data_IF_650627509192
#
_entry.id   IF_650627509192
#
_cell.length_a   1.000
_cell.length_b   1.000
_cell.length_c   1.000
_cell.angle_alpha   90.00
_cell.angle_beta   90.00
_cell.angle_gamma   90.00
#
_symmetry.space_group_name_H-M   'P 1'
#
loop_
_entity.id
_entity.type
_entity.pdbx_description
1 polymer ?
#
# COMPACT_ATOMS: atom_id res chain seq x y z
N UNK A 1 27.10 -24.49 70.10
CA UNK A 1 25.83 -25.03 70.43
C UNK A 1 24.46 -24.17 70.15
N UNK A 2 23.98 -25.03 69.20
CA UNK A 2 22.61 -24.16 68.53
C UNK A 2 21.42 -23.49 69.39
N UNK A 3 21.30 -21.71 68.72
CA UNK A 3 20.06 -21.90 68.60
C UNK A 3 19.57 -21.10 67.23
N UNK A 4 19.46 -21.79 66.43
CA UNK A 4 17.67 -21.40 65.96
C UNK A 4 17.45 -19.84 66.03
N UNK A 5 16.16 -19.54 65.02
CA UNK A 5 15.47 -20.09 63.98
C UNK A 5 15.02 -18.92 63.24
N UNK A 6 14.75 -18.97 62.03
CA UNK A 6 14.13 -18.28 60.68
C UNK A 6 13.12 -17.13 61.58
N UNK A 7 13.20 -15.66 60.72
CA UNK A 7 12.25 -15.04 59.78
C UNK A 7 12.54 -13.49 59.71
N UNK A 8 12.47 -13.28 58.25
CA UNK A 8 12.38 -12.04 57.80
C UNK A 8 12.47 -11.82 56.25
N UNK A 9 11.94 -12.47 55.66
CA UNK A 9 11.50 -11.91 53.94
C UNK A 9 12.13 -11.00 53.51
N UNK A 10 12.53 -11.85 52.44
CA UNK A 10 12.41 -11.48 51.24
C UNK A 10 11.92 -10.56 50.31
N UNK A 11 12.66 -9.29 50.62
CA UNK A 11 11.92 -8.46 49.89
C UNK A 11 13.44 -7.56 49.11
N UNK A 12 14.46 -7.75 48.93
CA UNK A 12 15.63 -7.29 48.42
C UNK A 12 15.82 -7.79 47.35
N UNK A 13 15.16 -8.42 46.36
CA UNK A 13 15.48 -9.71 44.91
C UNK A 13 14.58 -9.66 44.15
N UNK A 14 13.77 -8.18 43.67
CA UNK A 14 12.78 -7.87 42.83
C UNK A 14 12.86 -6.67 42.39
N UNK A 15 13.94 -6.24 42.64
CA UNK A 15 13.68 -4.54 41.92
C UNK A 15 15.35 -4.50 40.53
N UNK A 16 15.99 -5.96 40.47
CA UNK A 16 17.06 -5.76 39.26
C UNK A 16 16.49 -5.99 38.14
N UNK A 17 14.80 -6.62 38.11
CA UNK A 17 14.35 -7.10 36.86
C UNK A 17 13.50 -6.48 36.29
N UNK A 18 13.39 -5.60 36.64
CA UNK A 18 12.64 -4.37 35.27
C UNK A 18 13.60 -3.51 34.70
N UNK A 19 14.48 -3.69 34.32
CA UNK A 19 15.47 -2.72 33.82
C UNK A 19 16.62 -3.54 32.65
N UNK A 20 16.50 -4.76 32.56
CA UNK A 20 16.99 -5.86 31.41
C UNK A 20 16.27 -6.85 30.54
N UNK A 21 14.98 -6.21 30.82
CA UNK A 21 13.92 -7.23 30.21
C UNK A 21 13.06 -6.80 28.78
N UNK A 22 13.31 -5.27 28.84
CA UNK A 22 12.30 -4.79 27.45
C UNK A 22 13.36 -5.11 26.00
N UNK A 23 13.84 -5.99 26.07
CA UNK A 23 14.03 -6.10 24.53
C UNK A 23 12.74 -6.08 23.73
N UNK A 24 12.97 -4.80 22.78
CA UNK A 24 11.70 -4.40 22.37
C UNK A 24 10.20 -4.99 21.91
N UNK A 25 9.40 -4.69 22.34
CA UNK A 25 8.22 -5.26 22.32
C UNK A 25 7.99 -4.49 20.68
N UNK A 26 8.15 -5.01 19.67
CA UNK A 26 8.33 -4.61 18.32
C UNK A 26 7.18 -5.70 18.14
N UNK A 27 5.99 -5.29 18.32
CA UNK A 27 4.48 -6.11 18.40
C UNK A 27 3.73 -4.73 17.54
N UNK A 28 4.39 -4.00 16.92
CA UNK A 28 2.87 -3.19 15.77
C UNK A 28 2.29 -4.14 15.38
N UNK A 29 1.25 -4.17 15.50
CA UNK A 29 -0.46 -5.28 14.76
C UNK A 29 -0.11 -4.61 13.58
N UNK A 30 0.61 -5.52 12.79
CA UNK A 30 1.08 -5.74 11.12
C UNK A 30 -0.85 -6.35 10.84
N UNK A 31 -1.55 -5.76 9.92
CA UNK A 31 -2.17 -6.64 9.44
C UNK A 31 -2.24 -7.75 9.12
N UNK A 32 -1.24 -9.29 9.61
CA UNK A 32 -1.19 -10.08 9.11
C UNK A 32 0.44 -11.09 9.80
N UNK A 33 0.02 -12.44 10.26
CA UNK A 33 1.30 -13.12 10.65
C UNK A 33 2.54 -13.09 9.47
N UNK A 34 2.32 -12.08 7.95
CA UNK A 34 3.38 -12.24 7.04
C UNK A 34 4.19 -11.04 7.20
N UNK A 35 5.28 -11.43 7.40
CA UNK A 35 6.47 -9.96 7.93
C UNK A 35 6.39 -9.09 7.08
N UNK A 36 6.76 -8.11 6.47
CA UNK A 36 7.15 -7.01 5.60
C UNK A 36 7.64 -7.75 4.67
N UNK A 37 6.60 -8.22 3.86
CA UNK A 37 7.48 -8.99 2.30
C UNK A 37 7.66 -7.72 1.27
N UNK A 38 9.09 -7.51 1.03
CA UNK A 38 10.04 -6.85 -0.12
C UNK A 38 8.70 -6.66 -1.27
N UNK A 39 8.03 -5.31 -1.22
CA UNK A 39 6.86 -5.18 -2.05
C UNK A 39 6.83 -4.57 -3.44
N UNK A 40 8.43 -5.28 -4.15
CA UNK A 40 8.60 -4.69 -5.60
C UNK A 40 10.01 -4.94 -5.97
N UNK A 41 10.57 -5.92 -5.68
CA UNK A 41 12.13 -6.72 -5.85
C UNK A 41 11.80 -7.92 -7.13
N UNK A 42 10.78 -7.20 -8.23
CA UNK A 42 10.51 -8.11 -9.49
C UNK A 42 10.64 -6.95 -10.89
N UNK A 43 11.47 -7.14 -11.32
CA UNK A 43 11.45 -6.83 -12.65
C UNK A 43 10.75 -5.57 -13.52
N UNK A 44 11.28 -4.75 -13.38
CA UNK A 44 10.54 -3.99 -14.67
C UNK A 44 10.34 -4.24 -15.88
N UNK A 45 9.14 -5.11 -15.91
CA UNK A 45 8.84 -5.57 -17.29
C UNK A 45 7.40 -4.37 -17.67
N UNK A 46 8.16 -4.05 -19.30
CA UNK A 46 7.08 -3.00 -19.74
C UNK A 46 6.01 -3.55 -19.94
N UNK A 47 4.58 -3.16 -19.13
CA UNK A 47 3.61 -3.72 -19.51
C UNK A 47 2.77 -2.61 -20.11
N UNK A 48 2.06 -3.25 -20.82
CA UNK A 48 1.39 -2.71 -22.28
C UNK A 48 -0.17 -2.50 -21.88
N UNK A 49 -1.13 -1.46 -21.87
CA UNK A 49 -2.74 -1.84 -22.28
C UNK A 49 -2.97 -2.29 -22.96
N UNK A 50 -3.71 -2.86 -22.78
CA UNK A 50 -4.80 -4.38 -23.26
C UNK A 50 -5.89 -3.41 -23.55
N UNK A 51 -6.28 -3.52 -25.09
CA UNK A 51 -7.24 -2.83 -25.57
C UNK A 51 -8.63 -3.58 -25.51
N UNK A 52 -8.74 -5.25 -24.91
CA UNK A 52 -9.67 -5.67 -24.83
C UNK A 52 -10.27 -5.29 -23.30
N UNK A 53 -9.69 -4.50 -22.38
CA UNK A 53 -10.14 -3.90 -21.31
C UNK A 53 -10.80 -3.02 -21.41
N UNK A 54 -11.24 -2.51 -22.28
CA UNK A 54 -12.08 -1.18 -22.66
C UNK A 54 -13.24 -1.93 -22.89
N UNK A 55 -14.10 -2.82 -22.71
CA UNK A 55 -14.88 -3.40 -22.37
C UNK A 55 -15.96 -3.53 -20.86
N UNK A 56 -14.73 -3.05 -19.91
CA UNK A 56 -14.67 -3.11 -18.45
C UNK A 56 -14.17 -1.80 -17.98
N UNK A 57 -14.06 -0.66 -18.60
CA UNK A 57 -13.10 0.25 -18.13
C UNK A 57 -14.49 1.57 -18.67
N UNK A 58 -14.97 2.50 -17.91
CA UNK A 58 -15.85 3.36 -17.51
C UNK A 58 -15.07 4.86 -17.41
N UNK A 59 -15.65 6.28 -17.48
CA UNK A 59 -15.47 7.09 -17.25
C UNK A 59 -15.65 7.08 -15.47
N UNK A 60 -14.83 7.49 -14.59
CA UNK A 60 -15.16 7.98 -13.21
C UNK A 60 -16.41 9.01 -12.71
N UNK A 61 -16.66 9.84 -13.68
CA UNK A 61 -17.28 10.99 -13.81
C UNK A 61 -19.00 10.47 -14.33
N UNK A 62 -18.84 10.38 -15.68
CA UNK A 62 -20.28 10.01 -16.23
C UNK A 62 -20.67 8.25 -16.47
N UNK A 63 -19.60 7.95 -16.17
CA UNK A 63 -19.96 6.06 -16.20
C UNK A 63 -20.16 5.55 -17.31
N UNK A 64 -19.72 6.54 -18.83
CA UNK A 64 -19.83 6.06 -20.14
C UNK A 64 -18.34 5.54 -20.91
N UNK A 65 -18.76 4.55 -21.83
CA UNK A 65 -17.56 3.92 -21.80
C UNK A 65 -16.31 5.03 -22.58
N UNK A 66 -14.95 4.69 -22.85
CA UNK A 66 -14.47 5.23 -22.92
C UNK A 66 -13.27 5.20 -24.48
N UNK A 67 -12.70 5.53 -25.00
CA UNK A 67 -12.00 5.32 -26.22
C UNK A 67 -10.70 5.83 -25.97
N UNK A 68 -9.72 4.69 -26.27
CA UNK A 68 -8.55 4.02 -26.55
C UNK A 68 -7.61 4.94 -27.34
N UNK A 69 -6.52 5.55 -27.20
CA UNK A 69 -5.71 6.21 -28.25
C UNK A 69 -4.65 6.14 -28.49
N UNK A 70 -3.96 4.86 -28.58
CA UNK A 70 -2.59 4.23 -28.68
C UNK A 70 -1.50 5.19 -29.18
N UNK A 71 -1.39 6.27 -30.34
CA UNK A 71 -0.54 7.46 -30.18
C UNK A 71 -0.05 7.97 -29.14
N UNK A 72 -0.74 7.68 -27.71
CA UNK A 72 -0.66 8.73 -27.29
C UNK A 72 -0.56 7.97 -25.70
N UNK A 73 -0.97 6.65 -25.69
CA UNK A 73 -1.26 5.95 -24.49
C UNK A 73 -2.68 7.04 -23.45
N UNK A 74 -3.64 7.04 -24.03
CA UNK A 74 -4.49 7.79 -23.45
C UNK A 74 -6.15 6.67 -23.78
N UNK A 75 -6.96 7.69 -22.67
CA UNK A 75 -7.98 7.26 -22.27
C UNK A 75 -9.14 8.07 -23.00
N UNK A 76 -9.82 8.31 -24.10
CA UNK A 76 -10.49 9.87 -24.17
C UNK A 76 -11.73 9.41 -23.56
N UNK A 77 -12.61 10.52 -22.79
CA UNK A 77 -14.12 10.22 -22.83
C UNK A 77 -14.53 11.92 -23.69
N UNK A 78 -15.37 11.38 -24.84
CA UNK A 78 -15.68 12.47 -25.63
C UNK A 78 -16.94 13.51 -25.01
N UNK A 79 -17.64 13.05 -24.17
CA UNK A 79 -18.37 13.57 -23.21
C UNK A 79 -17.53 14.95 -22.14
N UNK A 80 -16.84 14.48 -21.76
CA UNK A 80 -15.68 15.53 -20.76
C UNK A 80 -15.39 16.53 -21.48
N UNK A 81 -14.57 15.66 -23.14
CA UNK A 81 -13.45 16.62 -23.73
C UNK A 81 -12.15 15.92 -22.73
N UNK A 82 -12.09 15.35 -22.19
CA UNK A 82 -10.92 14.80 -21.37
C UNK A 82 -10.10 13.84 -21.64
N UNK A 83 -8.80 13.27 -21.54
CA UNK A 83 -8.09 12.55 -21.35
C UNK A 83 -7.41 12.41 -20.21
N UNK A 84 -7.66 10.81 -20.11
CA UNK A 84 -6.95 10.27 -19.05
C UNK A 84 -5.25 9.49 -19.13
N UNK A 85 -4.75 9.32 -18.81
CA UNK A 85 -3.21 9.27 -19.03
C UNK A 85 -3.13 7.94 -18.85
N UNK A 86 -2.48 6.75 -19.72
CA UNK A 86 -1.90 5.20 -19.03
C UNK A 86 -0.47 5.29 -18.61
N UNK A 87 -0.09 5.02 -17.67
CA UNK A 87 1.23 4.63 -16.92
C UNK A 87 1.31 3.58 -16.64
N UNK A 88 2.62 2.44 -17.23
CA UNK A 88 2.95 1.12 -17.14
C UNK A 88 1.75 -0.40 -16.97
N UNK A 89 0.96 0.32 -18.85
CA UNK A 89 -0.28 -0.75 -18.66
C UNK A 89 -1.91 -0.31 -17.93
N UNK A 90 -1.77 0.80 -16.75
CA UNK A 90 -2.28 1.54 -15.60
C UNK A 90 -3.57 2.38 -15.80
N UNK A 91 -4.42 2.61 -16.10
CA UNK A 91 -5.46 3.80 -16.38
C UNK A 91 -5.19 4.84 -15.59
N UNK A 92 -5.25 5.85 -15.27
CA UNK A 92 -4.70 6.49 -14.41
C UNK A 92 -5.99 7.08 -15.10
N UNK A 93 -7.55 7.27 -13.75
CA UNK A 93 -8.57 8.06 -14.16
C UNK A 93 -9.27 8.75 -12.66
N UNK A 94 -8.56 9.00 -11.84
CA UNK A 94 -8.23 10.07 -11.20
C UNK A 94 -8.70 11.16 -12.13
N UNK A 95 -9.93 12.04 -11.16
CA UNK A 95 -10.31 13.70 -11.82
C UNK A 95 -8.96 14.58 -12.14
N UNK A 96 -8.10 14.43 -11.31
CA UNK A 96 -6.70 15.61 -11.27
C UNK A 96 -6.05 15.39 -12.45
N UNK A 97 -6.27 14.15 -12.51
CA UNK A 97 -5.08 13.65 -13.51
C UNK A 97 -5.93 14.05 -14.98
N UNK A 98 -6.85 13.92 -15.11
CA UNK A 98 -7.52 14.29 -16.26
C UNK A 98 -7.01 15.54 -17.24
N UNK A 99 -6.77 15.77 -18.33
CA UNK A 99 -6.10 16.12 -19.09
C UNK A 99 -7.42 17.07 -20.46
N UNK A 100 -7.51 17.90 -20.68
CA UNK A 100 -8.32 18.42 -21.57
C UNK A 100 -7.94 18.12 -22.59
N UNK A 101 -8.53 17.94 -23.63
CA UNK A 101 -7.98 17.01 -24.69
C UNK A 101 -7.08 17.77 -25.97
N UNK A 102 -7.41 19.03 -25.47
CA UNK A 102 -6.74 19.98 -26.15
C UNK A 102 -4.99 20.39 -26.03
N UNK A 103 -4.56 19.51 -24.66
CA UNK A 103 -3.34 19.45 -24.74
C UNK A 103 -3.06 17.87 -24.82
N UNK A 104 -3.60 17.14 -25.34
CA UNK A 104 -2.98 15.59 -25.08
C UNK A 104 -3.00 14.73 -26.51
#
# INVERSE_FOLDING_TARGET
MLKRVATAFLHKRCLSLIHKGCTQRLGFCTYGPDGPQPLDATLDVPVTFDEENLKFIVCPVTKKPLRYVSERNVLVSDELGKAFPIQNGIPNLLPDSARPLDEV
#
